data_IF_236674246895
#
_entry.id   IF_236674246895
#
_cell.length_a   1.000
_cell.length_b   1.000
_cell.length_c   1.000
_cell.angle_alpha   90.00
_cell.angle_beta   90.00
_cell.angle_gamma   90.00
#
_symmetry.space_group_name_H-M   'P 1'
#
loop_
_entity.id
_entity.type
_entity.pdbx_description
1 polymer ?
#
# COMPACT_ATOMS: atom_id res chain seq x y z
N UNK A 1 48.93 14.05 38.75
CA UNK A 1 48.88 14.47 37.81
C UNK A 1 47.83 14.43 36.27
N UNK A 2 47.22 14.44 36.19
CA UNK A 2 46.89 16.13 35.38
C UNK A 2 46.72 14.95 33.86
N UNK A 3 46.47 15.41 32.85
CA UNK A 3 44.99 16.24 32.76
C UNK A 3 43.66 15.94 31.65
N UNK A 4 42.47 16.46 32.09
CA UNK A 4 42.06 16.71 30.74
C UNK A 4 42.05 17.58 30.15
N UNK A 5 42.26 17.79 29.02
CA UNK A 5 42.15 19.14 27.82
C UNK A 5 41.13 18.74 26.75
N UNK A 6 39.85 19.78 27.27
CA UNK A 6 38.49 19.93 26.14
C UNK A 6 39.60 21.33 25.46
N UNK A 7 39.61 21.12 24.27
CA UNK A 7 40.61 22.48 23.45
C UNK A 7 39.18 23.34 23.00
N UNK A 8 39.20 24.73 23.31
CA UNK A 8 38.57 25.32 23.34
C UNK A 8 38.75 25.85 21.57
N UNK A 9 37.32 27.13 21.39
CA UNK A 9 37.96 28.13 20.81
C UNK A 9 36.29 27.99 19.47
N UNK A 10 35.40 28.83 19.80
CA UNK A 10 35.30 30.82 19.78
C UNK A 10 35.46 31.42 19.06
N UNK A 11 34.35 32.04 18.18
CA UNK A 11 33.62 33.28 17.78
C UNK A 11 34.45 33.89 16.84
N UNK A 12 33.85 33.95 15.69
CA UNK A 12 33.09 35.33 14.72
C UNK A 12 33.95 36.05 14.43
N UNK A 13 33.78 36.07 13.13
CA UNK A 13 33.79 37.37 11.86
C UNK A 13 34.96 38.14 12.27
N UNK A 14 35.46 38.51 10.52
CA UNK A 14 35.32 40.12 10.16
C UNK A 14 36.06 39.86 8.71
N UNK A 15 34.76 40.58 7.61
CA UNK A 15 35.39 41.14 6.38
C UNK A 15 36.57 40.95 5.87
N UNK A 16 36.69 41.14 4.75
CA UNK A 16 36.80 42.28 3.65
C UNK A 16 36.37 41.92 1.87
N UNK A 17 35.90 42.11 0.76
CA UNK A 17 35.91 41.82 -0.56
C UNK A 17 34.72 42.51 -1.04
N UNK A 18 35.05 43.68 -1.22
CA UNK A 18 33.98 44.47 -2.29
C UNK A 18 34.22 44.04 -3.89
N UNK A 19 33.18 44.31 -4.11
CA UNK A 19 32.38 43.52 -5.66
C UNK A 19 31.41 44.32 -6.46
N UNK A 20 31.38 45.24 -7.00
CA UNK A 20 30.48 46.04 -7.86
C UNK A 20 29.94 45.58 -8.59
N UNK A 21 28.79 45.10 -9.30
CA UNK A 21 28.46 45.01 -10.64
C UNK A 21 26.38 44.73 -10.28
N UNK A 22 25.58 46.14 -10.57
CA UNK A 22 24.36 46.20 -10.38
C UNK A 22 23.55 45.62 -11.54
N UNK A 23 22.52 44.94 -11.64
CA UNK A 23 21.16 44.71 -12.66
C UNK A 23 20.23 44.35 -12.07
N UNK A 24 19.26 45.45 -12.44
CA UNK A 24 17.84 45.08 -12.54
C UNK A 24 17.14 43.79 -11.24
N UNK A 25 15.99 44.43 -10.68
CA UNK A 25 15.04 43.95 -10.11
C UNK A 25 14.01 43.65 -11.00
N UNK A 26 13.65 42.01 -11.45
CA UNK A 26 12.56 41.81 -12.02
C UNK A 26 11.66 40.45 -11.21
N UNK A 27 10.93 41.37 -10.35
CA UNK A 27 9.79 40.48 -9.44
C UNK A 27 9.10 39.71 -10.58
N UNK A 28 9.81 38.52 -10.96
CA UNK A 28 9.26 37.61 -11.67
C UNK A 28 8.36 36.83 -10.05
N UNK A 29 6.97 37.30 -10.27
CA UNK A 29 5.81 36.43 -9.42
C UNK A 29 5.71 35.16 -9.75
N UNK A 30 7.20 34.02 -9.58
CA UNK A 30 6.33 32.69 -9.57
C UNK A 30 5.03 31.99 -9.48
N UNK A 31 4.09 31.89 -10.43
CA UNK A 31 2.99 31.36 -10.08
C UNK A 31 3.14 29.80 -9.75
N UNK A 32 2.61 29.45 -8.56
CA UNK A 32 3.33 28.22 -8.24
C UNK A 32 2.33 27.47 -9.53
N UNK A 33 2.65 26.48 -10.34
CA UNK A 33 1.94 25.56 -10.92
C UNK A 33 1.80 24.57 -10.07
N UNK A 34 0.56 24.77 -10.02
CA UNK A 34 -0.65 23.39 -9.44
C UNK A 34 -0.39 22.57 -10.33
N UNK A 35 0.49 21.79 -10.31
CA UNK A 35 0.09 20.49 -11.14
C UNK A 35 -0.86 19.74 -10.59
N UNK A 36 -2.03 19.74 -11.38
CA UNK A 36 -3.30 19.03 -11.14
C UNK A 36 -3.13 18.09 -10.93
N UNK A 37 -3.89 17.12 -10.05
CA UNK A 37 -3.86 15.34 -9.88
C UNK A 37 -3.47 14.71 -10.86
N UNK A 38 -2.68 14.03 -11.16
CA UNK A 38 -2.78 13.19 -12.44
C UNK A 38 -4.14 12.33 -12.90
N UNK A 39 -4.83 12.54 -13.78
CA UNK A 39 -6.12 11.87 -14.05
C UNK A 39 -6.02 10.55 -13.79
N UNK A 40 -6.94 10.19 -12.98
CA UNK A 40 -7.41 8.74 -12.76
C UNK A 40 -7.01 7.92 -14.06
N UNK A 41 -6.55 7.01 -13.44
CA UNK A 41 -5.83 6.26 -14.81
C UNK A 41 -6.86 5.22 -14.67
N UNK A 42 -7.25 5.11 -16.72
CA UNK A 42 -8.37 4.79 -16.88
C UNK A 42 -8.22 3.08 -16.53
N UNK A 43 -9.84 2.67 -16.10
CA UNK A 43 -9.93 1.26 -16.17
C UNK A 43 -9.54 0.72 -17.24
N UNK A 44 -8.56 -0.51 -16.99
CA UNK A 44 -8.25 -1.51 -17.85
C UNK A 44 -9.58 -2.64 -17.88
N UNK A 45 -9.74 -2.67 -18.90
CA UNK A 45 -11.25 -3.37 -19.63
C UNK A 45 -11.59 -4.60 -18.76
N UNK A 46 -12.16 -5.51 -18.29
CA UNK A 46 -12.36 -6.60 -17.23
C UNK A 46 -12.14 -6.18 -16.14
N UNK A 47 -10.86 -4.81 -15.51
CA UNK A 47 -10.22 -4.93 -14.33
C UNK A 47 -11.19 -3.34 -13.66
N UNK A 48 -11.08 -3.60 -12.03
CA UNK A 48 -11.54 -2.43 -11.41
C UNK A 48 -13.43 -2.07 -12.07
N UNK A 49 -14.35 -3.49 -12.36
CA UNK A 49 -15.55 -3.31 -12.47
C UNK A 49 -16.09 -3.92 -11.02
N UNK A 50 -17.23 -3.75 -11.39
CA UNK A 50 -18.15 -3.95 -9.70
C UNK A 50 -18.10 -5.56 -9.86
N UNK A 51 -17.57 -5.58 -8.53
CA UNK A 51 -17.26 -6.91 -8.22
C UNK A 51 -18.09 -7.52 -6.50
N UNK A 52 -18.51 -8.64 -6.69
CA UNK A 52 -18.94 -9.39 -5.28
C UNK A 52 -18.11 -9.89 -4.31
N UNK A 53 -18.52 -9.47 -2.82
CA UNK A 53 -17.50 -10.53 -1.93
C UNK A 53 -17.28 -11.99 -2.24
N UNK A 54 -18.44 -12.63 -2.68
CA UNK A 54 -18.09 -13.57 -2.58
C UNK A 54 -17.41 -14.17 -3.99
N UNK A 55 -17.44 -12.81 -5.15
CA UNK A 55 -16.31 -13.11 -6.33
C UNK A 55 -14.70 -12.57 -5.82
N UNK A 56 -14.76 -11.48 -4.92
CA UNK A 56 -13.15 -11.14 -4.47
C UNK A 56 -12.78 -12.45 -3.51
N UNK A 57 -14.02 -13.36 -2.43
CA UNK A 57 -12.96 -14.29 -1.93
C UNK A 57 -13.14 -15.61 -2.62
N UNK A 58 -13.75 -15.87 -3.59
CA UNK A 58 -13.29 -17.15 -5.09
C UNK A 58 -11.89 -16.61 -5.29
N UNK A 59 -11.90 -15.71 -5.47
CA UNK A 59 -10.72 -14.88 -6.48
C UNK A 59 -9.53 -15.51 -5.25
N UNK A 60 -9.95 -15.15 -4.46
CA UNK A 60 -8.27 -15.01 -3.41
C UNK A 60 -8.14 -16.97 -2.84
N UNK A 61 -9.07 -17.51 -3.03
CA UNK A 61 -9.13 -18.55 -2.90
C UNK A 61 -8.79 -19.60 -3.73
N UNK A 62 -8.60 -19.27 -5.16
CA UNK A 62 -7.63 -19.88 -6.19
C UNK A 62 -5.91 -19.84 -5.75
N UNK A 63 -5.28 -18.45 -5.23
CA UNK A 63 -4.39 -19.19 -4.58
C UNK A 63 -4.28 -19.58 -3.46
N UNK A 64 -5.10 -19.40 -2.25
CA UNK A 64 -5.07 -20.24 -1.00
C UNK A 64 -4.72 -22.14 -1.15
N UNK A 65 -5.80 -22.07 -2.76
CA UNK A 65 -6.14 -23.79 -2.76
C UNK A 65 -4.89 -24.20 -3.36
N UNK A 66 -4.18 -23.48 -4.11
CA UNK A 66 -3.13 -23.77 -5.05
C UNK A 66 -2.19 -22.48 -4.52
N UNK A 67 -1.21 -22.75 -3.32
CA UNK A 67 -0.14 -21.89 -2.44
C UNK A 67 0.72 -21.29 -3.53
N UNK A 68 1.00 -19.84 -3.75
CA UNK A 68 2.09 -19.51 -4.09
C UNK A 68 3.44 -18.73 -3.02
N UNK A 69 4.55 -19.39 -3.92
CA UNK A 69 5.67 -18.97 -2.69
C UNK A 69 5.60 -17.76 -2.72
N UNK A 70 6.15 -16.86 -1.41
CA UNK A 70 5.88 -15.10 -1.53
C UNK A 70 6.79 -14.86 -2.12
N UNK A 71 7.01 -13.75 -2.97
CA UNK A 71 7.99 -12.83 -3.57
C UNK A 71 7.48 -11.54 -4.05
N UNK A 72 8.70 -10.68 -3.71
CA UNK A 72 8.11 -9.10 -3.55
C UNK A 72 9.17 -8.70 -5.71
N UNK A 73 9.93 -10.29 -6.54
CA UNK A 73 9.95 -10.01 -7.72
C UNK A 73 9.41 -11.03 -8.84
N UNK A 74 8.12 -11.92 -8.27
CA UNK A 74 7.66 -12.68 -9.03
C UNK A 74 6.29 -12.62 -9.20
N UNK A 75 5.65 -13.48 -10.34
CA UNK A 75 4.17 -12.79 -10.56
C UNK A 75 4.13 -13.97 -11.14
N UNK A 76 2.56 -14.20 -11.17
CA UNK A 76 1.82 -14.93 -11.35
C UNK A 76 0.56 -14.74 -11.87
N UNK A 77 0.11 -15.62 -13.21
CA UNK A 77 -1.32 -15.21 -14.10
C UNK A 77 -2.56 -15.20 -12.93
N UNK A 78 -2.81 -15.27 -11.80
CA UNK A 78 -3.97 -15.50 -11.50
C UNK A 78 -4.81 -16.45 -11.80
N UNK A 79 -6.28 -16.09 -11.04
CA UNK A 79 -7.55 -16.69 -11.86
C UNK A 79 -7.66 -16.44 -13.37
N UNK A 80 -7.06 -15.09 -13.89
CA UNK A 80 -7.42 -15.26 -15.09
C UNK A 80 -6.96 -16.04 -16.46
N UNK A 81 -5.71 -16.88 -15.46
CA UNK A 81 -4.84 -17.85 -16.67
C UNK A 81 -4.25 -17.15 -17.69
N UNK A 82 -4.10 -16.26 -17.72
CA UNK A 82 -3.77 -15.40 -19.53
C UNK A 82 -1.98 -14.94 -18.71
N UNK A 83 -1.47 -15.36 -20.26
CA UNK A 83 0.21 -15.16 -19.95
C UNK A 83 0.41 -13.18 -19.72
N UNK A 84 -0.49 -12.94 -20.48
CA UNK A 84 -0.58 -11.23 -20.43
C UNK A 84 -1.04 -10.48 -19.30
N UNK A 85 -1.67 -11.48 -18.23
CA UNK A 85 -2.37 -11.13 -17.28
C UNK A 85 -1.22 -11.48 -15.89
N UNK A 86 -0.45 -10.50 -15.35
CA UNK A 86 0.13 -11.27 -13.94
C UNK A 86 -0.44 -10.25 -13.21
N UNK A 87 -0.01 -10.88 -11.92
CA UNK A 87 0.26 -10.05 -10.61
C UNK A 87 1.40 -10.12 -9.26
N UNK A 88 1.60 -9.22 -8.77
CA UNK A 88 2.69 -9.34 -8.12
C UNK A 88 2.44 -11.06 -6.99
N UNK A 89 3.34 -11.62 -6.61
CA UNK A 89 3.13 -12.93 -5.67
C UNK A 89 3.76 -12.08 -4.19
N UNK A 90 3.10 -11.33 -3.21
CA UNK A 90 3.16 -10.32 -2.61
C UNK A 90 1.89 -9.76 -2.03
N UNK A 91 2.01 -9.26 -0.88
CA UNK A 91 1.12 -9.16 0.31
C UNK A 91 -0.29 -8.27 -0.48
N UNK A 92 0.05 -7.09 -1.06
CA UNK A 92 -0.75 -5.93 -2.31
C UNK A 92 -1.03 -6.95 -3.12
N UNK A 93 0.14 -7.50 -4.31
CA UNK A 93 -0.67 -8.09 -5.47
C UNK A 93 -1.64 -9.06 -4.91
N UNK A 94 -1.78 -10.07 -3.82
CA UNK A 94 -2.67 -10.87 -3.63
C UNK A 94 -4.17 -10.31 -3.25
N UNK A 95 -3.68 -9.09 -2.56
CA UNK A 95 -5.15 -8.38 -2.39
C UNK A 95 -5.68 -7.73 -3.87
N UNK A 96 -5.26 -7.12 -4.31
CA UNK A 96 -5.09 -6.62 -5.60
C UNK A 96 -5.36 -7.44 -7.03
N UNK A 97 -4.83 -8.61 -6.54
CA UNK A 97 -5.43 -10.08 -7.44
C UNK A 97 -7.38 -10.44 -6.82
N UNK A 98 -7.29 -10.72 -5.53
CA UNK A 98 -8.78 -10.85 -5.20
C UNK A 98 -9.61 -10.02 -5.43
N UNK A 99 -9.14 -8.47 -5.37
CA UNK A 99 -10.24 -7.35 -5.81
C UNK A 99 -10.40 -7.08 -7.32
N UNK A 100 -9.70 -7.87 -8.06
CA UNK A 100 -9.32 -7.26 -9.81
C UNK A 100 -8.86 -6.17 -10.02
N UNK A 101 -8.19 -5.73 -9.18
CA UNK A 101 -7.88 -4.11 -8.98
C UNK A 101 -6.41 -3.38 -10.04
N UNK A 102 -6.22 -3.16 -11.17
CA UNK A 102 -4.93 -2.69 -11.99
C UNK A 102 -5.26 -1.53 -12.31
N UNK A 103 -4.39 -1.11 -13.00
CA UNK A 103 -4.54 0.30 -13.64
C UNK A 103 -3.20 0.20 -14.98
N UNK A 104 -3.32 0.51 -16.21
CA UNK A 104 -2.48 0.77 -17.11
C UNK A 104 -0.91 1.34 -16.63
N UNK A 105 -1.20 1.94 -15.44
CA UNK A 105 0.57 2.41 -14.81
C UNK A 105 0.54 2.05 -13.91
N UNK A 106 -0.28 0.95 -13.16
CA UNK A 106 -0.07 -0.42 -12.70
C UNK A 106 -0.21 -1.38 -12.95
N UNK A 107 0.27 -2.11 -14.19
CA UNK A 107 -0.57 -3.60 -14.54
C UNK A 107 -0.50 -4.87 -13.38
N UNK A 108 0.39 -4.19 -12.91
CA UNK A 108 0.32 -5.92 -12.37
C UNK A 108 -0.47 -5.92 -10.68
N UNK A 109 -1.02 -5.13 -10.25
CA UNK A 109 -1.77 -4.80 -9.01
C UNK A 109 -1.58 -3.55 -8.18
N UNK A 110 -1.77 -3.14 -7.31
CA UNK A 110 -1.45 -2.01 -6.45
C UNK A 110 -0.75 -2.55 -5.53
N UNK A 111 0.21 -1.53 -4.98
CA UNK A 111 0.75 -1.75 -3.63
C UNK A 111 0.10 -1.33 -2.18
N UNK A 112 1.00 -1.51 -1.32
CA UNK A 112 -0.01 -0.85 0.10
C UNK A 112 -0.13 0.16 -0.14
N UNK A 113 0.69 1.25 -0.64
CA UNK A 113 0.29 2.36 -0.47
C UNK A 113 -0.57 3.18 -1.64
N UNK A 114 -1.19 2.16 -2.54
CA UNK A 114 -1.86 2.95 -3.31
C UNK A 114 -3.42 1.98 -3.39
N UNK A 115 -3.28 1.17 -2.54
CA UNK A 115 -4.41 0.72 -1.94
C UNK A 115 -5.18 1.32 -1.20
N UNK A 116 -4.42 1.83 0.01
CA UNK A 116 -4.92 2.98 0.68
C UNK A 116 -5.78 4.29 -0.04
N UNK A 117 -6.82 4.82 0.76
CA UNK A 117 -7.19 5.49 0.08
C UNK A 117 -6.51 7.04 -0.30
N UNK A 118 -6.25 7.46 0.41
CA UNK A 118 -5.04 8.57 0.41
C UNK A 118 -4.11 8.01 -0.93
N UNK A 119 -3.79 7.01 -1.21
CA UNK A 119 -2.65 6.19 -2.06
C UNK A 119 -3.02 6.83 -3.58
N UNK A 120 -3.59 7.99 -4.22
CA UNK A 120 -3.79 8.47 -5.57
C UNK A 120 -5.13 7.81 -6.34
N UNK A 121 -5.30 6.65 -5.93
CA UNK A 121 -6.10 5.89 -6.82
C UNK A 121 -7.91 6.08 -6.32
N UNK A 122 -7.84 6.21 -4.79
CA UNK A 122 -9.07 6.38 -4.27
C UNK A 122 -9.82 5.64 -4.69
N UNK A 123 -9.49 4.61 -4.56
CA UNK A 123 -9.79 2.88 -4.97
C UNK A 123 -11.14 2.01 -3.83
N UNK A 124 -10.61 2.86 -2.48
CA UNK A 124 -11.22 2.51 -1.36
C UNK A 124 -11.73 3.68 -0.47
N UNK A 125 -12.44 2.71 0.78
CA UNK A 125 -12.71 3.68 1.80
C UNK A 125 -12.50 2.86 3.00
N UNK A 126 -12.04 3.92 4.47
CA UNK A 126 -12.17 3.36 6.15
C UNK A 126 -13.78 2.70 6.28
N UNK A 127 -13.68 1.92 6.85
CA UNK A 127 -14.74 1.48 7.47
C UNK A 127 -14.24 0.69 8.81
N UNK A 128 -15.21 0.97 9.86
CA UNK A 128 -15.05 0.35 11.02
C UNK A 128 -14.82 -1.00 11.81
N UNK A 129 -14.33 -1.84 12.61
CA UNK A 129 -14.06 -3.16 12.44
C UNK A 129 -15.39 -3.84 12.90
N UNK A 130 -17.09 -3.02 13.34
CA UNK A 130 -17.85 -3.50 13.48
C UNK A 130 -18.90 -3.63 12.17
N UNK A 131 -18.42 -3.24 10.86
CA UNK A 131 -18.61 -3.19 9.37
C UNK A 131 -17.92 -3.75 8.97
N UNK A 132 -16.95 -5.04 9.07
CA UNK A 132 -15.98 -5.79 8.03
C UNK A 132 -16.84 -7.09 7.80
N UNK A 133 -16.84 -7.16 6.78
CA UNK A 133 -17.61 -7.76 5.80
C UNK A 133 -16.55 -8.96 5.17
N UNK A 134 -16.46 -10.56 4.83
CA UNK A 134 -15.87 -11.37 3.68
C UNK A 134 -15.50 -10.25 2.39
N UNK A 135 -14.58 -10.03 2.26
CA UNK A 135 -14.02 -9.59 0.61
C UNK A 135 -13.19 -7.59 1.24
N UNK A 136 -13.49 -7.45 2.36
CA UNK A 136 -12.59 -6.40 3.01
C UNK A 136 -11.23 -6.63 3.67
N UNK A 137 -10.54 -5.95 3.73
CA UNK A 137 -9.18 -6.02 3.71
C UNK A 137 -8.59 -4.61 4.84
N UNK A 138 -7.78 -5.76 5.41
CA UNK A 138 -7.02 -4.83 6.59
C UNK A 138 -5.65 -4.42 5.96
N UNK A 139 -5.67 -3.03 6.46
CA UNK A 139 -4.04 -2.56 5.64
C UNK A 139 -3.47 -2.09 7.00
N UNK A 140 -2.12 -2.04 7.01
CA UNK A 140 -1.09 -1.32 7.43
C UNK A 140 -0.16 -0.36 6.49
N UNK A 141 -0.05 0.96 6.01
CA UNK A 141 0.55 1.40 4.89
C UNK A 141 1.91 1.31 5.83
N UNK A 142 3.10 1.35 4.69
CA UNK A 142 4.17 1.69 4.93
C UNK A 142 4.87 2.28 5.46
N UNK A 143 4.35 3.69 5.42
CA UNK A 143 4.30 5.00 6.71
C UNK A 143 4.13 4.43 7.73
N UNK A 144 3.10 4.04 8.67
CA UNK A 144 2.33 3.30 9.60
C UNK A 144 3.11 2.07 9.81
N UNK A 145 3.91 1.40 9.27
CA UNK A 145 4.76 0.12 9.73
C UNK A 145 6.00 0.69 10.56
N UNK A 146 6.47 0.02 11.75
CA UNK A 146 7.51 -0.19 12.01
C UNK A 146 8.94 -0.37 11.18
N UNK A 147 8.75 -1.15 10.71
CA UNK A 147 9.87 -1.57 9.55
C UNK A 147 9.96 -1.28 8.54
N UNK A 148 9.25 -0.06 8.08
CA UNK A 148 8.93 0.73 6.37
C UNK A 148 8.58 -0.39 5.33
N UNK A 149 7.95 -1.60 5.88
CA UNK A 149 6.93 -2.06 4.83
C UNK A 149 5.58 -2.61 5.76
N UNK A 150 4.96 -2.20 4.66
CA UNK A 150 3.46 -2.55 5.23
C UNK A 150 3.16 -4.07 4.78
N UNK A 151 1.95 -3.91 4.75
CA UNK A 151 1.31 -5.29 4.77
C UNK A 151 -0.10 -5.22 4.70
N UNK A 152 -1.24 -5.99 4.01
CA UNK A 152 -2.43 -6.36 3.84
C UNK A 152 -3.07 -7.15 3.59
N UNK A 153 -4.05 -7.32 4.32
CA UNK A 153 -4.72 -8.75 4.29
C UNK A 153 -5.96 -8.82 4.03
N UNK A 154 -6.45 -10.05 3.78
CA UNK A 154 -8.26 -9.75 3.42
C UNK A 154 -9.24 -10.33 4.29
N UNK A 155 -10.09 -10.03 5.02
CA UNK A 155 -11.23 -10.78 5.94
C UNK A 155 -11.91 -11.62 5.51
N UNK A 156 -11.50 -12.83 6.01
CA UNK A 156 -12.95 -13.81 5.69
C UNK A 156 -14.05 -14.67 6.49
N UNK A 157 -14.44 -13.15 7.49
CA UNK A 157 -15.51 -13.39 8.87
C UNK A 157 -14.54 -13.81 10.33
N UNK A 158 -15.58 -13.36 11.23
CA UNK A 158 -15.38 -13.45 11.98
C UNK A 158 -15.04 -15.00 13.33
N UNK A 159 -13.99 -15.14 13.75
CA UNK A 159 -14.03 -16.68 14.49
C UNK A 159 -13.85 -16.21 16.28
N UNK A 160 -14.27 -17.57 17.03
CA UNK A 160 -13.73 -17.36 18.36
C UNK A 160 -12.67 -17.23 18.89
N UNK A 161 -12.48 -15.49 19.48
CA UNK A 161 -11.26 -14.98 19.56
C UNK A 161 -10.34 -14.38 18.40
N UNK A 162 -10.62 -14.15 17.72
CA UNK A 162 -10.23 -13.82 16.05
C UNK A 162 -11.22 -13.98 14.55
N UNK A 163 -10.34 -13.67 13.79
CA UNK A 163 -11.22 -13.60 12.42
C UNK A 163 -10.14 -14.53 11.35
N UNK A 164 -10.81 -14.61 10.04
CA UNK A 164 -10.13 -15.83 9.16
C UNK A 164 -9.46 -14.56 8.59
N UNK A 165 -8.08 -15.31 8.12
CA UNK A 165 -7.21 -14.09 7.41
C UNK A 165 -6.86 -14.95 5.98
N UNK A 166 -7.03 -14.30 4.68
CA UNK A 166 -6.35 -14.84 3.63
C UNK A 166 -5.23 -13.42 3.75
N UNK A 167 -4.61 -14.20 2.93
CA UNK A 167 -3.04 -13.49 2.66
C UNK A 167 -2.15 -14.42 2.26
N UNK A 168 -1.27 -13.50 1.31
CA UNK A 168 0.37 -13.70 1.02
C UNK A 168 1.14 -13.04 1.64
N UNK A 169 2.42 -14.04 2.75
CA UNK A 169 2.68 -13.29 3.34
C UNK A 169 3.99 -14.16 3.50
N UNK A 170 4.96 -13.24 3.72
CA UNK A 170 6.31 -13.78 3.95
C UNK A 170 6.69 -14.63 4.98
N UNK A 171 6.22 -14.36 6.56
CA UNK A 171 6.13 -15.39 7.33
C UNK A 171 5.75 -16.61 7.65
N UNK A 172 4.10 -16.34 6.91
CA UNK A 172 3.84 -17.57 6.05
C UNK A 172 4.38 -18.83 5.52
N UNK A 173 5.52 -17.85 4.75
CA UNK A 173 5.89 -18.95 3.69
C UNK A 173 5.39 -18.85 2.69
N UNK A 174 4.26 -18.24 2.27
CA UNK A 174 3.45 -18.38 0.78
C UNK A 174 1.94 -17.80 0.95
N UNK A 175 0.90 -18.09 -0.14
CA UNK A 175 -0.26 -17.98 0.37
C UNK A 175 -1.10 -18.82 1.81
N UNK A 176 -1.70 -18.23 2.03
CA UNK A 176 -2.46 -19.19 3.16
C UNK A 176 -4.13 -18.47 3.80
N UNK A 177 -4.16 -19.37 4.89
CA UNK A 177 -5.80 -19.32 5.66
C UNK A 177 -5.66 -19.31 6.72
N UNK A 178 -5.59 -18.54 7.88
CA UNK A 178 -5.52 -19.00 8.88
C UNK A 178 -6.16 -18.03 9.79
N UNK A 179 -6.32 -18.56 10.92
CA UNK A 179 -7.10 -17.49 12.34
C UNK A 179 -5.79 -16.29 12.60
N UNK A 180 -6.59 -15.11 12.83
CA UNK A 180 -5.44 -14.05 13.84
C UNK A 180 -5.99 -13.65 14.88
N UNK A 181 -5.52 -13.14 15.52
CA UNK A 181 -6.12 -11.85 16.77
C UNK A 181 -6.38 -10.50 15.64
N UNK A 182 -7.55 -10.07 15.95
CA UNK A 182 -7.72 -8.69 14.97
C UNK A 182 -6.71 -7.34 15.42
N UNK A 183 -6.55 -6.25 15.14
CA UNK A 183 -6.58 -6.22 13.69
C UNK A 183 -5.52 -7.27 12.96
N UNK A 184 -4.74 -7.58 13.25
CA UNK A 184 -3.25 -8.50 12.65
C UNK A 184 -2.60 -8.76 13.59
N UNK A 185 -2.68 -10.09 14.27
CA UNK A 185 -1.93 -10.82 15.54
C UNK A 185 -1.78 -9.72 16.32
N UNK A 186 -2.67 -8.87 16.88
CA UNK A 186 -2.93 -7.83 17.26
C UNK A 186 -2.52 -6.35 17.70
N UNK A 187 -1.52 -6.19 16.29
CA UNK A 187 -0.61 -5.23 16.07
C UNK A 187 -1.62 -4.17 15.88
N UNK A 188 -1.36 -2.59 16.78
CA UNK A 188 -2.50 -1.73 16.71
C UNK A 188 -3.14 -1.00 15.37
N UNK A 189 -1.82 -1.06 14.33
CA UNK A 189 -1.30 0.35 13.50
C UNK A 189 -2.10 -0.76 12.02
N UNK A 190 -2.57 -1.63 12.05
CA UNK A 190 -3.57 -2.11 10.63
C UNK A 190 -5.38 -1.66 11.26
N UNK A 191 -5.56 -0.94 9.81
CA UNK A 191 -7.17 -0.46 9.59
C UNK A 191 -7.81 -1.36 8.47
N UNK A 192 -8.68 -0.69 8.65
CA UNK A 192 -10.07 -2.08 7.76
C UNK A 192 -10.21 -0.86 6.88
N UNK A 193 -10.83 -1.13 5.79
CA UNK A 193 -10.82 -0.68 4.57
C UNK A 193 -11.89 -1.87 3.63
N UNK A 194 -12.69 -0.73 2.70
CA UNK A 194 -12.96 -1.71 1.99
C UNK A 194 -13.23 -0.90 0.27
N UNK A 195 -12.97 -1.88 -0.94
CA UNK A 195 -13.35 -1.47 -2.01
C UNK A 195 -14.00 -1.20 -2.60
N UNK A 196 -14.19 0.17 -3.11
CA UNK A 196 -15.85 1.17 -3.78
C UNK A 196 -16.79 0.26 -4.27
N UNK A 197 -15.78 -0.73 -5.57
CA UNK A 197 -16.43 -1.54 -5.82
C UNK A 197 -17.41 -2.55 -5.78
N UNK A 198 -17.25 -2.88 -4.58
CA UNK A 198 -17.88 -3.86 -3.84
C UNK A 198 -19.10 -3.58 -3.66
N UNK A 199 -20.19 -4.95 -4.50
CA UNK A 199 -21.92 -4.21 -4.40
C UNK A 199 -22.68 -4.71 -3.23
N UNK A 200 -22.13 -5.59 -2.72
CA UNK A 200 -22.99 -6.12 -1.73
C UNK A 200 -22.51 -6.13 -0.25
#
# INVERSE_FOLDING_TARGET
MTDQELSPHSRRTFFRGLGVAGAAAVTGAAVPTVFAPSASAAPVPGFNEKISRDEVIERAMFWVDDPRAYSMENFDIGPEEDQDILWRMDCSGFVSMALAARFDDNPTGLTTETLHPDGGYEISHAISKGDLLPGDFILQKNADSEGGVGHVVLFNGWVDGGYNVLEQSYGAGGTTSRTAAYPYDGLDNFHPFRYDLIVD
#
